data_IF_977754985311
#
_entry.id   IF_977754985311
#
_cell.length_a   1.000
_cell.length_b   1.000
_cell.length_c   1.000
_cell.angle_alpha   90.00
_cell.angle_beta   90.00
_cell.angle_gamma   90.00
#
_symmetry.space_group_name_H-M   'P 1'
#
loop_
_entity.id
_entity.type
_entity.pdbx_description
1 polymer ?
#
# COMPACT_ATOMS: atom_id res chain seq x y z
N UNK A 1 3.99 7.18 -6.21
CA UNK A 1 5.93 6.78 -6.08
C UNK A 1 5.96 5.80 -6.86
N UNK A 2 6.99 5.85 -7.64
CA UNK A 2 7.67 4.58 -8.06
C UNK A 2 9.28 4.05 -7.37
N UNK A 3 8.97 2.86 -7.20
CA UNK A 3 10.54 2.06 -7.10
C UNK A 3 10.41 0.50 -7.36
N UNK A 4 11.66 0.15 -7.72
CA UNK A 4 12.07 -0.80 -8.55
C UNK A 4 11.83 -2.35 -7.32
N UNK A 5 11.48 -3.42 -7.45
CA UNK A 5 11.12 -4.16 -6.42
C UNK A 5 11.14 -5.66 -7.53
N UNK A 6 11.31 -6.88 -6.89
CA UNK A 6 11.37 -8.07 -7.34
C UNK A 6 10.45 -9.01 -6.88
N UNK A 7 9.65 -9.38 -7.93
CA UNK A 7 8.31 -10.45 -7.57
C UNK A 7 8.88 -11.58 -8.07
N UNK A 8 8.97 -12.48 -7.29
CA UNK A 8 9.27 -14.04 -8.22
C UNK A 8 10.06 -14.44 -8.44
N UNK A 9 11.51 -13.54 -8.57
CA UNK A 9 12.71 -13.30 -9.43
C UNK A 9 12.30 -12.56 -10.80
N UNK A 10 11.40 -11.81 -10.92
CA UNK A 10 11.02 -10.89 -11.76
C UNK A 10 11.06 -9.26 -11.37
N UNK A 11 12.09 -8.86 -12.26
CA UNK A 11 12.47 -7.78 -11.92
C UNK A 11 10.96 -6.52 -12.02
N UNK A 12 10.53 -5.67 -11.35
CA UNK A 12 9.31 -4.65 -11.90
C UNK A 12 9.26 -3.51 -10.84
N UNK A 13 8.48 -2.48 -11.45
CA UNK A 13 8.50 -1.16 -11.01
C UNK A 13 6.98 -1.32 -10.30
N UNK A 14 6.79 -0.89 -9.04
CA UNK A 14 5.83 -0.47 -8.63
C UNK A 14 5.34 0.89 -8.48
N UNK A 15 4.28 1.37 -8.61
CA UNK A 15 3.83 2.85 -8.38
C UNK A 15 2.55 2.61 -8.01
N UNK A 16 3.12 3.14 -6.62
CA UNK A 16 1.88 3.45 -5.70
C UNK A 16 1.36 5.43 -5.99
N UNK A 17 0.05 4.66 -6.08
CA UNK A 17 -0.58 6.13 -6.79
C UNK A 17 -1.76 6.81 -5.21
N UNK A 18 -1.61 5.73 -4.40
CA UNK A 18 -2.84 6.08 -3.20
C UNK A 18 -2.09 5.49 -2.17
N UNK A 19 -1.75 6.10 -0.73
CA UNK A 19 -1.72 5.17 0.21
C UNK A 19 -2.51 6.10 1.05
N UNK A 20 -3.20 6.02 2.34
CA UNK A 20 -3.71 6.49 3.54
C UNK A 20 -3.84 5.62 4.79
N UNK A 21 -2.90 5.64 5.63
CA UNK A 21 -2.51 5.17 7.19
C UNK A 21 -3.73 4.52 7.39
N UNK A 22 -3.45 3.41 8.72
CA UNK A 22 -4.42 3.33 9.35
C UNK A 22 -4.97 4.91 10.60
N UNK A 23 -6.35 5.25 10.92
CA UNK A 23 -6.85 6.04 11.17
C UNK A 23 -7.64 5.36 12.94
N UNK A 24 -7.59 5.37 14.07
CA UNK A 24 -7.77 4.45 14.99
C UNK A 24 -9.06 5.72 15.33
N UNK A 25 -10.03 5.05 16.31
CA UNK A 25 -11.08 5.75 16.40
C UNK A 25 -10.91 6.90 17.02
N UNK A 26 -11.42 7.93 17.13
CA UNK A 26 -10.89 9.17 17.77
C UNK A 26 -12.31 9.94 18.41
N UNK A 27 -12.21 9.87 20.19
CA UNK A 27 -13.48 10.41 20.98
C UNK A 27 -13.30 11.64 21.34
N UNK A 28 -14.03 12.26 20.55
CA UNK A 28 -13.72 14.18 20.07
C UNK A 28 -14.30 14.88 21.76
N UNK A 29 -15.29 14.20 22.45
CA UNK A 29 -16.09 14.18 23.84
C UNK A 29 -16.78 13.48 24.76
N UNK A 30 -17.41 13.93 25.41
CA UNK A 30 -18.30 12.90 25.72
C UNK A 30 -19.80 12.36 25.46
N UNK A 31 -20.41 12.92 25.11
CA UNK A 31 -21.56 12.83 24.31
C UNK A 31 -21.86 11.60 23.62
N UNK A 32 -23.27 11.09 23.37
CA UNK A 32 -23.59 10.25 22.30
C UNK A 32 -23.35 11.09 20.92
N UNK A 33 -22.38 10.53 20.08
CA UNK A 33 -22.18 11.17 18.86
C UNK A 33 -20.69 11.80 18.74
N UNK A 34 -20.11 11.54 19.84
CA UNK A 34 -18.51 12.72 19.86
C UNK A 34 -17.63 11.28 19.44
N UNK A 35 -17.54 10.84 18.70
CA UNK A 35 -16.75 9.52 17.92
C UNK A 35 -16.65 9.64 16.39
N UNK A 36 -15.98 9.92 16.03
CA UNK A 36 -15.03 9.47 14.71
C UNK A 36 -14.57 8.46 14.59
N UNK A 37 -15.26 7.74 13.99
CA UNK A 37 -15.12 5.72 13.64
C UNK A 37 -13.45 6.17 13.30
N UNK A 38 -13.02 4.44 13.31
CA UNK A 38 -11.50 4.18 12.68
C UNK A 38 -11.96 3.97 10.98
N UNK A 39 -10.44 4.58 10.25
CA UNK A 39 -10.14 4.48 9.39
C UNK A 39 -9.47 3.53 8.66
N UNK A 40 -9.94 2.91 8.13
CA UNK A 40 -8.49 1.26 7.50
C UNK A 40 -7.81 1.96 6.51
N UNK A 41 -6.54 1.21 6.39
CA UNK A 41 -5.12 1.84 5.99
C UNK A 41 -5.66 1.31 4.36
N UNK A 42 -5.29 2.41 3.13
CA UNK A 42 -6.02 2.03 2.29
C UNK A 42 -4.48 1.64 1.18
N UNK A 43 -4.21 1.04 0.74
CA UNK A 43 -2.82 0.86 -0.37
C UNK A 43 -3.15 0.17 -1.72
N UNK A 44 -3.37 1.70 -2.51
CA UNK A 44 -3.32 1.36 -3.96
C UNK A 44 -2.22 1.34 -4.70
N UNK A 45 -2.10 0.63 -5.98
CA UNK A 45 -0.38 0.28 -6.59
C UNK A 45 -0.82 0.09 -7.78
N UNK A 46 -0.01 -0.02 -8.71
CA UNK A 46 0.04 -0.64 -9.85
C UNK A 46 1.96 -1.86 -10.35
N UNK A 47 1.41 -2.83 -10.70
CA UNK A 47 2.45 -3.07 -11.09
C UNK A 47 2.93 -2.65 -12.54
N UNK A 48 4.37 -2.12 -12.92
CA UNK A 48 5.04 -2.17 -14.21
C UNK A 48 5.92 -2.28 -14.86
N UNK A 49 6.11 -2.80 -15.81
CA UNK A 49 7.27 -3.58 -16.41
C UNK A 49 8.43 -2.65 -16.04
N UNK A 50 9.90 -2.97 -17.25
CA UNK A 50 11.09 -2.04 -16.54
C UNK A 50 11.32 -1.23 -17.91
N UNK A 51 9.91 -1.07 -18.72
CA UNK A 51 9.30 0.72 -19.63
C UNK A 51 8.13 1.20 -19.28
N UNK A 52 7.57 0.76 -17.97
CA UNK A 52 6.75 1.45 -17.49
C UNK A 52 5.18 1.14 -17.98
N UNK A 53 5.26 0.35 -18.56
CA UNK A 53 3.64 -0.09 -19.19
C UNK A 53 3.17 -0.85 -17.84
N UNK A 54 1.79 -0.61 -18.01
CA UNK A 54 0.75 -1.98 -16.73
C UNK A 54 1.02 -3.34 -16.85
N UNK A 55 1.90 -3.94 -16.11
CA UNK A 55 2.08 -5.78 -16.16
C UNK A 55 0.68 -6.19 -15.53
N UNK A 56 0.09 -6.62 -16.37
CA UNK A 56 -1.64 -6.97 -15.53
C UNK A 56 -1.31 -8.73 -15.17
N UNK A 57 -0.99 -9.23 -16.25
CA UNK A 57 -0.08 -10.97 -16.02
C UNK A 57 0.64 -11.35 -14.55
N UNK A 58 1.46 -10.17 -14.10
CA UNK A 58 2.56 -10.25 -13.07
C UNK A 58 1.25 -9.37 -12.12
N UNK A 59 0.67 -8.81 -12.17
CA UNK A 59 -0.24 -7.85 -10.72
C UNK A 59 -1.50 -9.26 -10.47
N UNK A 60 -2.17 -9.98 -11.54
CA UNK A 60 -2.73 -10.89 -11.33
C UNK A 60 -2.48 -12.16 -10.01
N UNK A 61 -1.33 -12.14 -10.45
CA UNK A 61 -0.35 -13.44 -9.76
C UNK A 61 0.03 -13.02 -8.12
N UNK A 62 -0.19 -12.13 -7.61
CA UNK A 62 -0.15 -11.22 -6.41
C UNK A 62 -0.93 -11.51 -5.35
N UNK A 63 -0.17 -12.58 -4.66
CA UNK A 63 -0.83 -12.78 -3.39
C UNK A 63 -0.88 -11.67 -2.20
N UNK A 64 -1.42 -12.34 -0.79
CA UNK A 64 -1.54 -11.41 0.05
C UNK A 64 -0.64 -11.48 0.73
N UNK A 65 0.18 -11.87 0.57
CA UNK A 65 1.37 -12.22 1.36
C UNK A 65 2.75 -11.04 0.83
N UNK A 66 2.60 -11.48 -0.71
CA UNK A 66 3.53 -10.33 -1.27
C UNK A 66 2.93 -8.53 -1.28
N UNK A 67 1.79 -8.94 -1.77
CA UNK A 67 0.93 -7.27 -1.22
C UNK A 67 1.53 -6.81 0.24
N UNK A 68 1.84 -7.75 1.15
CA UNK A 68 1.86 -6.96 2.36
C UNK A 68 3.44 -6.66 2.23
N UNK A 69 4.31 -7.41 1.76
CA UNK A 69 5.80 -7.19 1.39
C UNK A 69 6.06 -5.96 0.59
N UNK A 70 5.21 -5.85 -0.51
CA UNK A 70 5.54 -4.10 -1.39
C UNK A 70 4.98 -3.42 -0.48
N UNK A 71 3.59 -3.43 0.28
CA UNK A 71 3.52 -2.26 1.40
C UNK A 71 4.57 -1.71 2.33
N UNK A 72 5.56 -3.21 3.00
CA UNK A 72 6.01 -2.85 4.54
C UNK A 72 7.86 -1.95 3.47
N UNK A 73 7.51 -2.56 2.12
CA UNK A 73 8.84 -1.77 1.13
C UNK A 73 8.72 -0.37 1.51
N UNK A 74 7.27 -0.36 0.31
CA UNK A 74 6.89 0.97 0.76
C UNK A 74 6.79 2.03 1.87
N UNK A 75 6.64 1.56 3.24
CA UNK A 75 6.68 1.91 4.32
C UNK A 75 7.70 2.25 4.81
N UNK A 76 8.78 1.21 4.70
CA UNK A 76 10.14 1.12 4.83
C UNK A 76 11.07 2.64 4.38
N UNK A 77 10.69 2.53 2.65
CA UNK A 77 11.20 3.63 1.79
C UNK A 77 10.78 5.12 2.43
N UNK A 78 9.50 5.07 3.48
CA UNK A 78 9.15 6.36 3.47
C UNK A 78 8.92 6.82 4.36
N UNK A 79 10.00 6.02 5.65
CA UNK A 79 10.61 6.30 6.56
C UNK A 79 9.23 6.09 8.14
N UNK A 80 7.90 5.76 7.52
CA UNK A 80 6.77 5.15 8.44
C UNK A 80 6.98 4.23 8.92
N UNK A 81 6.24 3.74 10.05
CA UNK A 81 6.35 2.83 10.87
C UNK A 81 5.47 1.62 10.70
N UNK A 82 6.00 0.47 10.33
CA UNK A 82 5.56 -0.54 10.22
C UNK A 82 4.48 -1.23 10.90
#
# INVERSE_FOLDING_TARGET
MKFGYTIDGQECVIDVYHYRPYCPMVITGTGFGDAIPPEDEEFEFSVLDLHGLPWHELSDKLDTAEISRIKAFYKKLRGLKC
#
